data_IF_581777112366
#
_entry.id   IF_581777112366
#
_cell.length_a   1.000
_cell.length_b   1.000
_cell.length_c   1.000
_cell.angle_alpha   90.00
_cell.angle_beta   90.00
_cell.angle_gamma   90.00
#
_symmetry.space_group_name_H-M   'P 1'
#
loop_
_entity.id
_entity.type
_entity.pdbx_description
1 polymer ?
#
# COMPACT_ATOMS: atom_id res chain seq x y z
N UNK A 1 -86.39 7.14 18.22
CA UNK A 1 -84.71 7.25 17.54
C UNK A 1 -83.91 8.43 17.85
N UNK A 2 -83.40 7.90 18.12
CA UNK A 2 -81.91 8.58 18.30
C UNK A 2 -80.97 8.41 16.86
N UNK A 3 -80.43 9.54 15.70
CA UNK A 3 -79.61 9.29 14.86
C UNK A 3 -78.12 8.93 15.53
N UNK A 4 -77.28 7.84 15.50
CA UNK A 4 -75.56 8.39 16.02
C UNK A 4 -74.93 8.67 14.59
N UNK A 5 -74.14 10.20 14.60
CA UNK A 5 -73.69 10.60 13.81
C UNK A 5 -72.35 10.22 13.61
N UNK A 6 -71.81 9.01 12.66
CA UNK A 6 -70.61 8.91 12.89
C UNK A 6 -69.59 9.28 12.33
N UNK A 7 -68.54 10.46 12.60
CA UNK A 7 -67.87 11.24 12.25
C UNK A 7 -66.56 10.35 12.02
N UNK A 8 -66.28 10.31 10.44
CA UNK A 8 -65.44 9.57 9.71
C UNK A 8 -64.23 10.69 10.43
N UNK A 9 -63.08 9.58 11.28
CA UNK A 9 -61.83 10.67 10.81
C UNK A 9 -60.99 10.19 10.06
N UNK A 10 -60.55 11.06 9.06
CA UNK A 10 -59.24 10.96 7.93
C UNK A 10 -58.22 10.38 8.89
N UNK A 11 -57.53 9.23 8.64
CA UNK A 11 -56.69 8.24 9.09
C UNK A 11 -55.88 8.82 7.78
N UNK A 12 -54.78 9.69 7.75
CA UNK A 12 -53.98 10.32 7.18
C UNK A 12 -52.76 9.26 7.37
N UNK A 13 -51.99 8.62 5.83
CA UNK A 13 -51.35 7.97 5.81
C UNK A 13 -49.59 8.48 5.80
N UNK A 14 -49.32 8.42 7.10
CA UNK A 14 -48.09 8.73 7.67
C UNK A 14 -46.70 8.38 6.89
N UNK A 15 -47.11 7.28 6.59
CA UNK A 15 -46.08 6.55 5.77
C UNK A 15 -45.66 7.25 4.52
N UNK A 16 -46.55 7.84 3.97
CA UNK A 16 -46.29 8.80 2.80
C UNK A 16 -45.07 10.12 3.41
N UNK A 17 -45.82 10.61 3.85
CA UNK A 17 -45.02 11.82 4.77
C UNK A 17 -43.42 11.41 5.45
N UNK A 18 -43.68 10.40 5.65
CA UNK A 18 -42.70 9.85 6.32
C UNK A 18 -41.77 9.21 5.38
N UNK A 19 -41.95 8.61 3.90
CA UNK A 19 -41.08 8.73 2.86
C UNK A 19 -40.61 10.30 2.46
N UNK A 20 -41.35 10.41 2.19
CA UNK A 20 -41.42 12.36 1.87
C UNK A 20 -40.28 12.76 2.25
N UNK A 21 -40.40 13.05 3.84
CA UNK A 21 -39.35 13.57 4.74
C UNK A 21 -38.05 12.48 4.83
N UNK A 22 -37.85 11.30 4.39
CA UNK A 22 -36.62 10.59 4.12
C UNK A 22 -36.25 10.74 3.15
N UNK A 23 -36.71 11.09 2.09
CA UNK A 23 -35.83 11.50 0.63
C UNK A 23 -35.27 13.39 1.15
N UNK A 24 -36.26 13.77 1.42
CA UNK A 24 -36.22 15.21 1.75
C UNK A 24 -34.37 15.43 2.56
N UNK A 25 -34.37 14.62 3.67
CA UNK A 25 -33.31 14.18 4.54
C UNK A 25 -32.14 14.08 3.58
N UNK A 26 -32.29 12.60 3.17
CA UNK A 26 -31.30 12.43 2.13
C UNK A 26 -30.56 13.50 0.96
N UNK A 27 -31.76 14.08 0.16
CA UNK A 27 -31.36 15.20 -0.80
C UNK A 27 -30.64 16.60 0.29
N UNK A 28 -31.35 16.68 1.56
CA UNK A 28 -29.83 18.20 2.20
C UNK A 28 -29.09 17.08 2.66
N UNK A 29 -28.88 16.13 3.01
CA UNK A 29 -27.24 15.68 3.29
C UNK A 29 -26.45 15.76 2.00
N UNK A 30 -27.36 15.12 1.09
CA UNK A 30 -25.90 14.89 -0.51
C UNK A 30 -26.35 15.97 -0.78
N UNK A 31 -26.86 17.35 -0.51
CA UNK A 31 -26.30 18.66 -0.81
C UNK A 31 -25.49 19.60 0.39
N UNK A 32 -25.24 19.13 1.37
CA UNK A 32 -24.46 19.35 2.73
C UNK A 32 -23.24 18.68 2.15
N UNK A 33 -23.06 17.69 1.80
CA UNK A 33 -21.91 16.73 1.23
C UNK A 33 -21.28 17.70 -0.22
N UNK A 34 -22.14 18.16 -0.98
CA UNK A 34 -21.06 18.69 -2.36
C UNK A 34 -21.06 19.90 -1.77
N UNK A 35 -21.92 20.87 -0.72
CA UNK A 35 -21.53 22.06 -0.34
C UNK A 35 -20.33 22.52 0.65
N UNK A 36 -19.91 21.41 1.26
CA UNK A 36 -18.25 20.96 1.79
C UNK A 36 -17.57 20.71 0.92
N UNK A 37 -17.68 19.97 -0.33
CA UNK A 37 -16.76 18.98 -1.37
C UNK A 37 -16.55 20.76 -2.10
N UNK A 38 -17.50 21.60 -2.23
CA UNK A 38 -17.72 22.73 -2.85
C UNK A 38 -16.49 23.64 -1.93
N UNK A 39 -16.82 23.52 -0.88
CA UNK A 39 -15.77 24.65 0.05
C UNK A 39 -14.61 24.31 0.07
N UNK A 40 -14.03 22.77 0.12
CA UNK A 40 -12.96 21.97 0.25
C UNK A 40 -11.89 22.61 -1.35
N UNK A 41 -12.76 22.07 -2.56
CA UNK A 41 -12.22 22.88 -3.66
C UNK A 41 -12.03 24.15 -3.83
N UNK A 42 -12.91 25.06 -3.18
CA UNK A 42 -12.74 26.18 -3.52
C UNK A 42 -11.50 27.12 -3.19
N UNK A 43 -11.17 27.85 -4.15
CA UNK A 43 -9.96 28.96 -4.41
C UNK A 43 -9.30 29.25 -3.04
N UNK A 44 -10.63 29.51 -2.20
CA UNK A 44 -10.28 30.56 -0.99
C UNK A 44 -9.35 29.40 0.19
N UNK A 45 -10.02 28.23 -0.12
CA UNK A 45 -9.52 27.19 0.64
C UNK A 45 -8.09 26.68 0.51
N UNK A 46 -7.93 26.98 -0.98
CA UNK A 46 -6.50 26.71 -1.24
C UNK A 46 -5.09 27.94 -0.84
N UNK A 47 -5.92 28.94 -0.74
CA UNK A 47 -5.70 30.21 -0.26
C UNK A 47 -5.06 30.43 1.04
N UNK A 48 -6.07 30.02 1.45
CA UNK A 48 -6.07 29.61 3.16
C UNK A 48 -4.74 28.89 3.37
N UNK A 49 -4.71 27.64 2.93
CA UNK A 49 -3.95 26.37 3.18
C UNK A 49 -2.71 27.17 2.86
N UNK A 50 -2.34 27.91 1.88
CA UNK A 50 -0.86 28.64 1.20
C UNK A 50 -0.64 29.90 2.54
N UNK A 51 -1.85 30.36 3.09
CA UNK A 51 -1.65 31.29 3.99
C UNK A 51 -1.23 30.26 5.69
N UNK A 52 -1.61 29.99 5.78
CA UNK A 52 -1.31 28.74 7.16
C UNK A 52 0.09 28.26 7.14
N UNK A 53 0.49 27.78 5.69
CA UNK A 53 2.06 27.58 5.13
C UNK A 53 2.78 28.30 5.51
N UNK A 54 2.84 30.26 4.85
CA UNK A 54 3.45 30.71 4.99
C UNK A 54 3.84 31.29 6.79
N UNK A 55 2.37 31.75 7.14
CA UNK A 55 2.56 31.72 8.87
C UNK A 55 3.48 30.72 9.69
N UNK A 56 3.35 29.16 9.26
CA UNK A 56 3.92 28.18 9.60
C UNK A 56 5.56 28.25 9.58
N UNK A 57 5.92 28.80 8.41
CA UNK A 57 7.46 28.76 7.61
C UNK A 57 7.94 29.93 8.39
N UNK A 58 7.01 31.07 9.02
CA UNK A 58 7.93 32.13 10.16
C UNK A 58 7.61 32.05 11.32
N UNK A 59 7.13 30.53 11.83
CA UNK A 59 6.98 30.10 13.03
C UNK A 59 8.32 29.11 13.20
N UNK A 60 9.13 28.71 12.62
CA UNK A 60 9.81 27.80 12.42
C UNK A 60 11.58 28.41 12.63
N UNK A 61 12.36 27.50 13.27
CA UNK A 61 13.29 27.80 13.75
C UNK A 61 14.58 28.02 12.15
N UNK A 62 15.60 28.33 12.04
CA UNK A 62 16.30 28.68 11.04
C UNK A 62 16.62 26.89 10.51
N UNK A 63 17.31 25.86 11.31
CA UNK A 63 17.65 24.69 11.11
C UNK A 63 16.63 23.85 10.91
N UNK A 64 14.83 23.94 11.57
CA UNK A 64 13.62 23.02 11.11
C UNK A 64 13.81 23.54 9.67
N UNK A 65 13.59 25.31 9.02
CA UNK A 65 13.15 25.86 7.69
C UNK A 65 14.33 25.06 7.05
N UNK A 66 15.39 25.28 7.20
CA UNK A 66 16.72 24.52 6.82
C UNK A 66 16.74 23.00 6.07
N UNK A 67 16.30 22.04 7.08
CA UNK A 67 15.51 21.00 6.79
C UNK A 67 14.27 20.71 6.02
N UNK A 68 13.60 21.61 5.79
CA UNK A 68 11.96 21.82 5.41
C UNK A 68 12.46 21.62 3.96
N UNK A 69 13.40 22.99 3.84
CA UNK A 69 14.16 23.43 2.58
C UNK A 69 14.85 22.15 1.69
N UNK A 70 15.63 21.25 2.85
CA UNK A 70 16.09 20.36 2.14
C UNK A 70 15.34 19.29 1.56
N UNK A 71 14.20 19.42 2.45
CA UNK A 71 12.88 18.43 1.86
C UNK A 71 12.18 18.64 0.13
N UNK A 72 12.41 20.04 0.45
CA UNK A 72 11.94 20.76 -1.23
C UNK A 72 13.01 21.05 -2.23
N UNK A 73 14.01 21.13 -1.98
CA UNK A 73 15.38 21.41 -2.86
C UNK A 73 15.99 20.76 -3.72
N UNK A 74 14.99 20.92 -4.69
CA UNK A 74 15.92 21.80 -6.21
C UNK A 74 14.63 22.93 -6.46
N UNK A 75 14.68 24.11 -5.78
CA UNK A 75 14.28 25.48 -7.00
C UNK A 75 14.39 26.90 -6.70
N UNK A 76 15.51 26.63 -5.47
CA UNK A 76 15.85 28.48 -4.91
C UNK A 76 17.67 28.29 -4.22
N UNK A 77 18.57 28.42 -5.41
CA UNK A 77 19.33 28.93 -5.58
C UNK A 77 20.27 28.85 -7.09
N UNK A 78 19.92 30.01 -7.57
CA UNK A 78 20.48 30.60 -8.40
C UNK A 78 21.87 31.59 -8.14
N UNK A 79 23.35 31.22 -8.15
CA UNK A 79 24.18 32.03 -7.95
C UNK A 79 24.61 31.80 -6.85
N UNK A 80 26.20 31.38 -5.93
CA UNK A 80 27.33 31.93 -6.52
C UNK A 80 28.30 30.75 -6.44
N UNK A 81 29.21 30.79 -7.23
CA UNK A 81 30.77 30.12 -7.69
C UNK A 81 31.64 29.26 -6.40
N UNK A 82 31.61 28.13 -6.78
CA UNK A 82 33.33 27.63 -6.50
C UNK A 82 33.33 27.63 -4.74
N UNK A 83 33.56 26.37 -4.54
CA UNK A 83 35.08 25.77 -4.07
C UNK A 83 35.34 24.01 -4.27
N UNK A 84 36.10 23.31 -5.16
CA UNK A 84 36.97 22.24 -4.86
C UNK A 84 37.71 22.29 -4.23
N UNK A 85 38.50 21.38 -3.30
CA UNK A 85 39.89 20.85 -4.27
C UNK A 85 39.43 19.24 -3.94
N UNK A 86 39.33 18.31 -4.73
CA UNK A 86 40.27 17.44 -5.09
C UNK A 86 40.40 16.27 -3.78
N UNK A 87 40.24 14.71 -4.52
CA UNK A 87 40.63 13.89 -4.22
C UNK A 87 40.27 12.58 -5.01
N UNK A 88 39.99 12.49 -6.20
CA UNK A 88 40.56 10.86 -7.25
C UNK A 88 40.13 10.07 -5.72
N UNK A 89 39.66 8.47 -6.31
CA UNK A 89 39.60 8.17 -7.68
C UNK A 89 38.85 6.94 -7.64
N UNK A 90 37.56 6.25 -8.28
CA UNK A 90 37.87 6.30 -10.23
C UNK A 90 36.33 5.57 -10.58
N UNK A 91 36.21 5.87 -11.83
CA UNK A 91 35.20 4.74 -12.75
C UNK A 91 34.35 4.55 -12.38
N UNK A 92 32.47 4.84 -12.89
CA UNK A 92 32.24 4.50 -14.20
C UNK A 92 32.01 3.13 -14.80
N UNK A 93 30.82 2.96 -14.91
CA UNK A 93 29.78 3.46 -15.86
C UNK A 93 28.28 3.14 -15.52
N UNK A 94 26.98 3.92 -15.63
CA UNK A 94 26.65 4.53 -16.93
C UNK A 94 25.57 5.92 -16.69
N UNK A 95 26.09 6.44 -17.47
CA UNK A 95 24.89 7.86 -17.76
C UNK A 95 23.80 7.81 -18.84
N UNK A 96 22.48 8.66 -18.31
CA UNK A 96 21.90 9.19 -19.65
C UNK A 96 20.08 8.94 -19.66
N UNK A 97 19.48 9.31 -18.97
CA UNK A 97 18.47 9.94 -19.14
C UNK A 97 17.81 11.22 -18.45
N UNK A 98 18.56 12.83 -18.63
CA UNK A 98 18.31 13.68 -17.94
C UNK A 98 16.82 14.13 -18.76
N UNK A 99 16.20 14.42 -18.34
CA UNK A 99 14.56 15.08 -19.03
C UNK A 99 14.92 16.26 -18.41
N UNK A 100 14.44 17.30 -19.77
CA UNK A 100 14.37 18.83 -18.90
C UNK A 100 12.95 19.15 -18.25
N UNK A 101 12.26 18.77 -17.15
CA UNK A 101 11.34 19.10 -16.21
C UNK A 101 11.14 20.82 -16.42
N UNK A 102 10.18 21.48 -16.43
CA UNK A 102 9.76 22.38 -16.30
C UNK A 102 9.91 22.60 -14.72
N UNK A 103 10.18 23.68 -14.32
CA UNK A 103 10.32 24.18 -12.84
C UNK A 103 9.08 24.76 -12.13
N UNK A 104 7.99 25.03 -13.30
CA UNK A 104 6.70 24.89 -12.39
C UNK A 104 6.13 23.14 -12.92
N UNK A 105 6.95 22.48 -13.30
CA UNK A 105 6.15 20.95 -12.46
C UNK A 105 6.62 20.58 -11.27
N UNK A 106 8.09 20.76 -10.93
CA UNK A 106 8.95 20.11 -9.86
C UNK A 106 7.56 21.13 -8.63
N UNK A 107 7.18 22.02 -8.56
CA UNK A 107 6.19 22.89 -7.58
C UNK A 107 5.01 21.73 -6.34
N UNK A 108 4.76 20.60 -7.51
CA UNK A 108 3.95 19.70 -7.01
C UNK A 108 4.23 18.67 -6.62
N UNK A 109 5.90 17.97 -6.90
CA UNK A 109 6.54 17.09 -6.51
C UNK A 109 7.02 16.70 -4.94
N UNK A 110 6.63 15.85 -4.67
CA UNK A 110 7.44 15.84 -3.44
C UNK A 110 8.32 14.28 -3.07
N UNK A 111 9.91 14.72 -3.42
CA UNK A 111 10.81 13.47 -3.47
C UNK A 111 11.25 13.29 -2.24
N UNK A 112 11.60 11.73 -1.53
CA UNK A 112 12.43 11.40 -0.35
C UNK A 112 12.96 10.23 -0.48
N UNK A 113 14.66 10.56 -0.10
CA UNK A 113 15.24 9.54 -1.46
C UNK A 113 16.30 8.94 -0.02
N UNK A 114 16.65 7.38 0.22
CA UNK A 114 17.39 7.06 0.95
C UNK A 114 17.58 6.51 2.40
N UNK A 115 18.24 5.19 3.26
CA UNK A 115 18.21 5.02 4.12
C UNK A 115 17.69 5.64 5.39
N UNK A 116 18.02 6.37 5.38
CA UNK A 116 17.91 7.44 6.69
C UNK A 116 16.80 7.70 6.86
N UNK A 117 15.79 7.91 6.29
CA UNK A 117 14.39 7.97 6.80
C UNK A 117 13.51 6.93 7.15
N UNK A 118 12.95 6.81 8.43
CA UNK A 118 12.24 6.31 9.18
C UNK A 118 10.48 6.50 8.91
N UNK A 119 10.42 7.58 8.82
CA UNK A 119 9.18 7.95 9.07
C UNK A 119 8.77 9.53 7.57
N UNK A 120 7.48 9.65 7.50
CA UNK A 120 7.26 10.70 7.04
C UNK A 120 7.50 12.09 8.09
N UNK A 121 8.04 13.66 7.05
CA UNK A 121 7.92 14.61 7.80
C UNK A 121 6.27 15.00 8.31
N UNK A 122 6.04 15.34 9.49
CA UNK A 122 5.13 15.99 9.91
C UNK A 122 4.20 16.82 9.23
N UNK A 123 4.92 17.93 8.54
CA UNK A 123 4.95 18.67 8.13
C UNK A 123 4.20 18.71 6.39
N UNK A 124 4.37 17.57 6.26
CA UNK A 124 3.84 17.22 4.74
C UNK A 124 2.42 17.12 4.85
N UNK A 125 1.43 17.17 5.93
CA UNK A 125 0.41 17.25 6.46
C UNK A 125 -0.68 18.44 5.85
N UNK A 126 0.32 19.68 5.25
CA UNK A 126 0.43 20.78 5.43
C UNK A 126 -0.21 21.15 3.58
N UNK A 127 1.10 19.87 3.11
CA UNK A 127 1.12 20.23 1.55
C UNK A 127 0.07 19.29 0.81
N UNK A 128 -1.13 19.01 1.34
CA UNK A 128 -2.25 18.57 0.13
C UNK A 128 -2.29 19.14 -1.23
N UNK A 129 -1.84 20.04 -1.88
CA UNK A 129 -1.65 20.63 -3.40
C UNK A 129 -0.67 19.66 -4.28
N UNK A 130 0.23 18.61 -3.54
CA UNK A 130 1.23 17.73 -3.77
C UNK A 130 0.56 17.03 -4.80
N UNK A 131 0.71 16.80 -5.97
CA UNK A 131 0.30 15.53 -6.59
C UNK A 131 0.94 14.49 -7.06
N UNK A 132 2.26 14.40 -6.68
CA UNK A 132 3.19 13.29 -7.04
C UNK A 132 3.80 13.05 -5.83
N UNK A 133 4.11 12.18 -5.38
CA UNK A 133 4.86 11.78 -4.03
C UNK A 133 6.47 10.59 -4.52
N UNK A 134 6.84 10.75 -4.94
CA UNK A 134 7.57 9.78 -5.09
C UNK A 134 9.40 9.43 -3.92
N UNK A 135 8.87 8.38 -3.38
CA UNK A 135 9.45 7.66 -1.96
C UNK A 135 10.20 6.85 -2.54
N UNK A 136 11.70 6.58 -2.32
CA UNK A 136 12.53 5.93 -2.66
C UNK A 136 13.52 5.27 -1.99
N UNK A 137 13.91 3.90 -1.87
CA UNK A 137 15.03 3.26 -0.80
C UNK A 137 14.91 4.02 0.74
N UNK A 138 13.58 3.51 1.02
CA UNK A 138 13.75 4.20 2.72
C UNK A 138 13.60 3.23 3.78
N UNK A 139 13.76 3.21 5.37
CA UNK A 139 13.06 2.73 5.99
C UNK A 139 11.96 2.89 6.76
N UNK A 140 10.86 3.59 5.80
CA UNK A 140 9.82 3.24 6.01
C UNK A 140 8.96 2.31 5.83
N UNK A 141 7.72 2.30 7.13
CA UNK A 141 7.28 0.63 7.21
C UNK A 141 5.53 0.73 7.22
N UNK A 142 5.60 2.20 7.06
CA UNK A 142 3.90 2.70 7.00
C UNK A 142 3.63 3.78 6.30
N UNK A 143 2.61 4.19 5.68
CA UNK A 143 2.17 5.21 5.22
C UNK A 143 1.54 6.29 6.07
N UNK A 144 1.50 7.36 6.28
CA UNK A 144 0.39 8.76 7.24
C UNK A 144 -0.78 8.33 6.95
N UNK A 145 -1.97 8.49 8.18
CA UNK A 145 -2.79 8.96 8.38
C UNK A 145 -3.23 9.30 7.50
N UNK A 146 -2.75 10.98 7.10
CA UNK A 146 -3.29 12.08 6.93
C UNK A 146 -2.62 11.93 5.39
N UNK A 147 -2.22 10.52 4.89
CA UNK A 147 -2.49 10.07 3.04
C UNK A 147 -4.02 10.71 2.91
N UNK A 148 -5.15 10.42 3.15
CA UNK A 148 -6.39 10.93 2.75
C UNK A 148 -6.84 12.10 2.73
N UNK A 149 -5.59 12.40 2.76
CA UNK A 149 -5.84 14.46 2.96
C UNK A 149 -5.49 14.62 1.48
N UNK A 150 -4.81 13.94 0.81
CA UNK A 150 -4.16 14.09 -0.84
C UNK A 150 -5.12 13.63 -1.64
N UNK A 151 -6.18 14.11 -1.95
CA UNK A 151 -7.30 14.01 -2.78
C UNK A 151 -6.68 14.31 -4.37
N UNK A 152 -5.88 15.18 -4.40
CA UNK A 152 -5.46 15.56 -5.63
C UNK A 152 -4.33 15.17 -6.19
N UNK A 153 -3.55 13.76 -4.92
CA UNK A 153 -2.52 12.93 -5.47
C UNK A 153 -2.95 11.89 -7.18
N UNK A 154 -1.94 12.04 -8.08
CA UNK A 154 -2.13 11.85 -9.68
C UNK A 154 -1.26 10.41 -9.33
N UNK A 155 -0.22 10.18 -8.30
CA UNK A 155 1.50 9.22 -8.59
C UNK A 155 1.18 9.22 -6.96
N UNK A 156 1.62 8.27 -6.86
CA UNK A 156 2.39 7.29 -5.43
C UNK A 156 3.04 6.19 -5.80
N UNK A 157 5.03 7.17 -6.03
CA UNK A 157 5.63 5.94 -6.51
C UNK A 157 6.42 6.13 -5.10
N UNK A 158 6.17 4.30 -4.40
CA UNK A 158 6.81 4.12 -2.91
C UNK A 158 7.85 2.73 -3.48
N UNK A 159 8.62 3.13 -4.07
CA UNK A 159 8.97 1.58 -4.26
C UNK A 159 10.30 1.31 -3.09
N UNK A 160 10.81 0.26 -3.37
CA UNK A 160 12.02 -0.13 -2.33
C UNK A 160 11.94 0.23 -0.71
N UNK A 161 11.30 0.54 -0.35
CA UNK A 161 10.94 0.77 1.21
C UNK A 161 10.44 -0.60 1.97
N UNK A 162 10.31 -0.11 3.15
CA UNK A 162 10.13 -1.83 3.94
C UNK A 162 8.33 -1.49 4.39
N UNK A 163 7.27 -1.12 3.41
CA UNK A 163 6.14 -0.70 4.02
C UNK A 163 5.39 -2.25 3.92
N UNK A 164 4.72 -2.70 5.40
CA UNK A 164 4.42 -3.84 5.64
C UNK A 164 2.50 -3.96 5.00
N UNK A 165 1.74 -2.56 5.02
CA UNK A 165 0.68 -2.90 4.79
C UNK A 165 0.25 -1.20 3.88
N UNK A 166 -0.52 -1.39 3.20
CA UNK A 166 -1.09 -0.10 2.26
C UNK A 166 -2.35 0.04 3.10
N UNK A 167 -2.76 1.47 4.05
CA UNK A 167 -4.00 1.85 4.76
C UNK A 167 -5.16 1.93 3.89
N UNK A 168 -5.91 1.70 4.36
CA UNK A 168 -7.34 1.84 4.11
C UNK A 168 -7.90 3.11 3.37
N UNK A 169 -7.44 4.08 3.73
CA UNK A 169 -7.40 5.28 3.45
C UNK A 169 -7.09 5.63 2.30
N UNK A 170 -6.16 4.91 1.03
CA UNK A 170 -5.87 4.79 -0.32
C UNK A 170 -6.85 4.87 -1.06
N UNK A 171 -7.99 3.84 -0.82
CA UNK A 171 -9.08 4.60 -1.25
C UNK A 171 -9.82 5.79 -1.38
N UNK A 172 -9.37 6.38 -0.51
CA UNK A 172 -10.01 8.26 -0.58
C UNK A 172 -9.10 8.97 -1.88
N UNK A 173 -7.80 9.13 -2.28
CA UNK A 173 -7.06 8.97 -3.18
C UNK A 173 -7.75 8.46 -4.71
N UNK A 174 -9.36 9.68 -4.89
CA UNK A 174 -9.80 9.28 -6.34
C UNK A 174 -9.15 9.80 -7.27
N UNK A 175 -8.25 10.79 -7.48
CA UNK A 175 -7.44 11.49 -8.19
C UNK A 175 -6.49 10.19 -8.95
N UNK A 176 -6.24 9.45 -7.85
CA UNK A 176 -4.94 8.64 -8.65
C UNK A 176 -5.00 8.20 -9.91
N UNK A 177 -3.67 7.89 -10.67
CA UNK A 177 -3.58 7.06 -11.45
C UNK A 177 -2.53 6.07 -11.72
N UNK A 178 -1.48 6.67 -11.11
CA UNK A 178 -0.44 5.76 -10.92
C UNK A 178 0.22 5.02 -9.20
N UNK A 179 0.06 3.96 -9.07
CA UNK A 179 0.22 3.96 -7.78
C UNK A 179 1.60 2.75 -8.29
N UNK A 180 2.83 2.58 -7.71
CA UNK A 180 3.63 1.77 -6.94
C UNK A 180 4.44 1.56 -5.86
N UNK A 181 4.54 0.35 -5.29
CA UNK A 181 4.32 -0.13 -4.28
C UNK A 181 6.01 -1.24 -4.38
N UNK A 182 6.35 -1.26 -5.42
CA UNK A 182 7.67 -2.40 -5.56
C UNK A 182 8.51 -2.50 -4.63
N UNK A 183 8.80 -3.86 -4.24
CA UNK A 183 9.77 -4.23 -4.07
C UNK A 183 9.76 -3.45 -2.24
N UNK A 184 8.66 -3.97 -1.58
CA UNK A 184 8.16 -3.73 0.00
C UNK A 184 7.69 -5.31 1.15
N UNK A 185 6.91 -5.32 1.47
CA UNK A 185 7.26 -6.26 1.81
C UNK A 185 5.46 -6.47 2.23
N UNK A 186 4.26 -6.27 1.59
CA UNK A 186 3.20 -6.03 1.20
C UNK A 186 2.76 -7.47 1.62
N UNK A 187 2.19 -7.99 2.51
CA UNK A 187 1.42 -8.96 2.58
C UNK A 187 -0.31 -9.01 2.24
N UNK A 188 -0.76 -8.05 2.01
CA UNK A 188 -1.98 -7.80 1.42
C UNK A 188 -2.19 -6.27 1.22
N UNK A 189 -3.14 -6.33 0.01
CA UNK A 189 -3.62 -4.97 -0.39
C UNK A 189 -5.39 -4.75 -0.04
N UNK A 190 -5.31 -3.67 0.35
CA UNK A 190 -6.78 -3.09 1.08
C UNK A 190 -7.82 -3.17 -0.39
N UNK A 191 -9.46 -3.70 0.36
CA UNK A 191 -9.80 -3.86 -0.57
C UNK A 191 -10.53 -2.17 -1.13
N UNK A 192 -10.17 -1.36 0.16
CA UNK A 192 -10.38 0.34 -0.65
C UNK A 192 -9.78 0.64 -1.94
N UNK A 193 -8.91 -0.03 -2.07
CA UNK A 193 -8.06 0.24 -3.25
C UNK A 193 -8.88 0.20 -4.58
N UNK A 194 -9.74 -0.76 -4.65
CA UNK A 194 -10.62 -0.30 -5.65
C UNK A 194 -12.01 0.55 -5.63
N UNK A 195 -11.67 1.47 -4.56
CA UNK A 195 -12.41 3.02 -4.96
C UNK A 195 -11.46 4.12 -5.89
N UNK A 196 -10.34 3.33 -6.08
CA UNK A 196 -9.46 4.15 -7.12
C UNK A 196 -9.89 4.42 -8.45
N UNK A 197 -10.97 4.69 -8.45
CA UNK A 197 -11.54 4.10 -10.31
C UNK A 197 -11.37 5.04 -11.30
N UNK A 198 -10.17 6.02 -11.02
CA UNK A 198 -9.15 6.91 -12.14
C UNK A 198 -7.55 6.26 -12.27
N UNK A 199 -7.37 5.04 -11.54
CA UNK A 199 -6.00 4.30 -11.72
C UNK A 199 -5.66 3.73 -12.79
N UNK A 200 -4.66 4.03 -13.45
CA UNK A 200 -3.97 3.42 -15.14
C UNK A 200 -3.18 2.42 -14.93
N UNK A 201 -1.97 2.43 -13.70
CA UNK A 201 -1.24 1.74 -13.43
C UNK A 201 -0.72 1.53 -12.03
N UNK A 202 -1.10 -0.14 -12.05
CA UNK A 202 -0.73 -0.68 -10.35
C UNK A 202 0.74 -1.72 -10.39
N UNK A 203 1.45 -1.35 -9.92
CA UNK A 203 3.03 -1.67 -9.80
C UNK A 203 3.07 -2.59 -8.42
N UNK A 204 3.15 -3.59 -8.03
CA UNK A 204 3.16 -4.75 -6.84
C UNK A 204 4.05 -5.39 -6.80
N UNK A 205 5.32 -4.68 -7.47
CA UNK A 205 6.42 -6.21 -7.94
C UNK A 205 7.24 -6.56 -6.77
N UNK A 206 7.73 -7.99 -6.21
CA UNK A 206 8.45 -8.05 -5.32
C UNK A 206 8.01 -7.84 -3.78
N UNK A 207 6.80 -7.88 -3.56
CA UNK A 207 5.98 -8.01 -2.96
C UNK A 207 5.85 -9.62 -1.59
N UNK A 208 5.04 -9.86 -1.20
CA UNK A 208 5.01 -11.36 -0.27
C UNK A 208 3.38 -11.15 -0.65
N UNK A 209 2.45 -10.66 -1.62
CA UNK A 209 1.34 -11.04 -1.97
C UNK A 209 1.04 -12.34 -2.08
N UNK A 210 -0.17 -12.87 -1.93
CA UNK A 210 -0.83 -14.16 -2.36
C UNK A 210 -2.09 -14.39 -3.18
N UNK A 211 -3.07 -12.89 -2.63
CA UNK A 211 -4.13 -12.83 -2.99
C UNK A 211 -4.29 -11.30 -3.58
N UNK A 212 -5.33 -11.28 -4.56
CA UNK A 212 -5.94 -9.48 -4.23
C UNK A 212 -7.23 -9.60 -4.19
N UNK A 213 -8.24 -8.59 -3.57
CA UNK A 213 -9.80 -8.33 -3.09
C UNK A 213 -10.26 -8.40 -4.08
N UNK A 214 -11.22 -8.90 -4.22
CA UNK A 214 -12.48 -8.78 -5.32
C UNK A 214 -12.66 -7.03 -5.55
N UNK A 215 -12.79 -6.58 -4.69
CA UNK A 215 -12.96 -4.63 -5.13
C UNK A 215 -12.42 -4.60 -6.02
N UNK A 216 -11.01 -4.69 -6.30
CA UNK A 216 -9.84 -4.46 -7.10
C UNK A 216 -10.36 -4.54 -8.39
N UNK A 217 -11.79 -5.26 -8.95
CA UNK A 217 -12.59 -5.37 -10.00
C UNK A 217 -13.39 -4.30 -10.52
N UNK A 218 -13.25 -3.08 -9.02
CA UNK A 218 -13.70 -1.80 -9.60
C UNK A 218 -13.02 -0.51 -10.42
N UNK A 219 -11.31 -1.28 -10.42
CA UNK A 219 -10.42 -0.41 -11.60
C UNK A 219 -10.67 -1.03 -12.95
N UNK A 220 -12.10 0.21 -13.46
CA UNK A 220 -12.40 -0.16 -14.92
C UNK A 220 -11.03 0.50 -15.55
N UNK A 221 -10.35 1.35 -15.22
CA UNK A 221 -9.22 2.78 -16.25
C UNK A 221 -7.94 1.42 -15.86
N UNK A 222 -7.81 0.76 -15.38
CA UNK A 222 -6.49 -0.21 -15.04
C UNK A 222 -5.91 -0.73 -16.62
N UNK A 223 -4.59 -0.22 -17.34
CA UNK A 223 -4.24 -0.55 -18.18
C UNK A 223 -2.86 -1.62 -17.97
N UNK A 224 -2.30 -0.97 -16.72
CA UNK A 224 -1.36 -2.22 -16.15
C UNK A 224 -1.11 -2.59 -15.45
N UNK A 225 -0.59 -3.99 -14.95
CA UNK A 225 -0.91 -4.88 -13.45
C UNK A 225 0.35 -5.14 -13.43
N UNK A 226 1.07 -4.75 -12.74
CA UNK A 226 2.57 -5.39 -12.13
C UNK A 226 2.56 -6.27 -10.86
N UNK A 227 2.58 -7.66 -10.99
CA UNK A 227 2.38 -8.43 -9.66
C UNK A 227 3.40 -9.37 -9.19
N UNK A 228 4.79 -9.00 -10.27
CA UNK A 228 5.56 -10.29 -10.20
C UNK A 228 6.30 -10.49 -9.25
N UNK A 229 7.16 -11.22 -8.84
CA UNK A 229 8.22 -12.06 -8.11
C UNK A 229 7.28 -11.54 -6.08
N UNK A 230 5.94 -12.21 -6.97
CA UNK A 230 5.00 -12.51 -5.37
C UNK A 230 4.66 -14.07 -5.11
N UNK A 231 3.59 -14.54 -4.46
CA UNK A 231 3.43 -16.03 -4.08
C UNK A 231 1.87 -16.25 -5.08
N UNK A 232 1.74 -15.63 -5.74
CA UNK A 232 0.00 -15.76 -6.20
C UNK A 232 0.35 -17.54 -6.85
N UNK A 233 -0.57 -18.35 -6.66
CA UNK A 233 -0.67 -19.68 -7.14
C UNK A 233 -1.83 -19.54 -8.12
N UNK A 234 -2.76 -18.62 -8.13
CA UNK A 234 -3.48 -18.75 -9.35
C UNK A 234 -3.75 -17.14 -9.95
N UNK A 235 -4.08 -17.09 -11.31
CA UNK A 235 -4.39 -15.84 -11.42
C UNK A 235 -5.57 -14.78 -10.54
N UNK A 236 -5.42 -13.58 -9.89
CA UNK A 236 -6.63 -13.30 -9.26
C UNK A 236 -7.93 -12.74 -10.08
N UNK A 237 -8.86 -13.40 -9.44
CA UNK A 237 -10.48 -13.11 -10.05
C UNK A 237 -10.61 -11.58 -10.58
N UNK A 238 -10.25 -10.54 -10.02
CA UNK A 238 -10.14 -9.30 -9.87
C UNK A 238 -9.31 -8.70 -11.13
N UNK A 239 -8.53 -9.61 -11.55
CA UNK A 239 -8.07 -9.31 -12.98
C UNK A 239 -8.65 -9.82 -13.92
N UNK A 240 -9.38 -11.08 -14.02
CA UNK A 240 -10.52 -11.26 -15.25
C UNK A 240 -11.31 -10.20 -15.32
N UNK A 241 -11.53 -9.39 -14.33
CA UNK A 241 -12.64 -8.17 -14.73
C UNK A 241 -12.02 -6.52 -15.43
N UNK A 242 -11.08 -6.40 -15.25
CA UNK A 242 -10.10 -5.44 -15.38
C UNK A 242 -10.01 -5.22 -17.47
N UNK A 243 -11.38 -4.63 -17.58
CA UNK A 243 -11.89 -4.84 -19.45
C UNK A 243 -10.80 -3.70 -19.91
N UNK A 244 -10.05 -2.76 -19.58
CA UNK A 244 -9.37 -2.38 -20.35
C UNK A 244 -7.45 -2.61 -20.28
N UNK A 245 -7.24 -3.79 -19.59
CA UNK A 245 -5.57 -4.12 -18.78
C UNK A 245 -5.21 -4.95 -20.17
N UNK A 246 -4.01 -4.01 -20.41
CA UNK A 246 -3.26 -4.14 -21.71
C UNK A 246 -1.98 -4.70 -21.28
N UNK A 247 -1.00 -4.61 -20.14
CA UNK A 247 -0.20 -5.54 -19.82
C UNK A 247 -0.63 -5.93 -18.46
N UNK A 248 -0.19 -7.22 -18.61
CA UNK A 248 -0.38 -8.27 -17.07
C UNK A 248 0.94 -8.67 -16.57
N UNK A 249 1.59 -8.79 -16.11
CA UNK A 249 3.02 -9.20 -15.32
C UNK A 249 2.45 -9.78 -14.50
N UNK A 250 3.10 -11.46 -14.06
CA UNK A 250 2.66 -12.39 -13.32
C UNK A 250 3.86 -13.28 -13.38
N UNK A 251 4.87 -12.83 -13.82
CA UNK A 251 6.29 -13.41 -13.81
C UNK A 251 6.71 -13.49 -12.30
N UNK A 252 7.99 -15.03 -12.11
CA UNK A 252 8.20 -14.69 -10.85
C UNK A 252 7.38 -15.61 -9.48
N UNK A 253 6.34 -15.81 -10.07
CA UNK A 253 5.41 -16.48 -8.82
C UNK A 253 5.06 -17.85 -8.83
N UNK A 254 4.04 -18.69 -8.10
CA UNK A 254 4.26 -20.02 -8.32
C UNK A 254 2.93 -20.33 -8.69
N UNK A 255 2.42 -19.97 -10.16
CA UNK A 255 0.91 -20.46 -10.27
C UNK A 255 1.35 -22.14 -11.34
N UNK A 256 0.23 -22.51 -10.82
CA UNK A 256 0.70 -23.91 -11.15
C UNK A 256 -0.57 -23.86 -12.62
N UNK A 257 -1.44 -23.10 -12.93
CA UNK A 257 -2.27 -23.12 -14.33
C UNK A 257 -3.05 -21.82 -14.52
N UNK A 258 -3.38 -21.41 -15.83
CA UNK A 258 -3.97 -20.65 -16.28
C UNK A 258 -5.47 -20.56 -16.37
N UNK A 259 -6.10 -19.71 -15.90
CA UNK A 259 -7.99 -19.92 -15.72
C UNK A 259 -8.37 -20.27 -17.06
N UNK A 260 -9.91 -20.99 -18.11
CA UNK A 260 -10.12 -20.68 -18.86
C UNK A 260 -10.40 -19.30 -19.06
N UNK A 261 -11.24 -18.71 -18.17
CA UNK A 261 -11.67 -17.33 -18.26
C UNK A 261 -11.33 -15.95 -19.01
N UNK A 262 -9.99 -16.36 -18.87
CA UNK A 262 -8.97 -15.45 -19.89
C UNK A 262 -9.50 -14.56 -21.01
N UNK A 263 -10.38 -15.11 -21.78
CA UNK A 263 -11.10 -14.83 -22.70
C UNK A 263 -11.62 -13.26 -22.41
N UNK A 264 -12.24 -13.06 -21.01
CA UNK A 264 -12.73 -11.52 -20.65
C UNK A 264 -11.73 -10.89 -21.15
N UNK A 265 -10.53 -10.78 -21.18
CA UNK A 265 -8.99 -10.01 -21.36
C UNK A 265 -8.90 -8.96 -22.42
N UNK A 266 -10.27 -8.84 -23.02
CA UNK A 266 -10.55 -8.61 -24.61
C UNK A 266 -9.45 -7.32 -25.28
N UNK A 267 -9.03 -6.45 -24.22
CA UNK A 267 -7.95 -5.41 -24.26
C UNK A 267 -6.28 -6.12 -23.94
N UNK A 268 -5.98 -7.04 -23.72
CA UNK A 268 -4.84 -7.51 -23.25
C UNK A 268 -3.65 -7.79 -24.57
N UNK A 269 -2.38 -6.97 -24.38
CA UNK A 269 -1.78 -6.80 -25.20
C UNK A 269 -0.52 -7.89 -25.13
N UNK A 270 0.01 -7.73 -23.39
CA UNK A 270 1.20 -8.20 -23.05
C UNK A 270 0.68 -9.25 -22.30
N UNK A 271 1.35 -10.46 -21.76
CA UNK A 271 1.33 -11.49 -20.40
C UNK A 271 2.16 -11.59 -20.22
N UNK A 272 3.20 -11.50 -19.37
CA UNK A 272 4.36 -12.29 -18.60
C UNK A 272 4.02 -13.27 -17.19
N UNK A 273 4.26 -14.52 -18.09
CA UNK A 273 3.91 -15.14 -17.09
C UNK A 273 5.29 -16.43 -16.53
N UNK A 274 6.80 -16.27 -17.34
CA UNK A 274 8.07 -16.57 -17.04
C UNK A 274 8.24 -16.97 -15.55
N UNK A 275 8.69 -17.91 -14.94
CA UNK A 275 9.50 -18.24 -14.06
C UNK A 275 8.14 -18.68 -13.05
N UNK A 276 7.16 -19.59 -13.34
CA UNK A 276 5.74 -19.77 -13.12
C UNK A 276 5.87 -21.58 -12.88
N UNK A 277 5.29 -22.28 -12.54
CA UNK A 277 4.80 -23.86 -12.59
C UNK A 277 4.09 -24.34 -12.88
N UNK A 278 4.07 -23.40 -14.99
CA UNK A 278 2.71 -23.57 -15.69
C UNK A 278 3.22 -25.36 -16.28
N UNK A 279 2.41 -25.77 -16.50
CA UNK A 279 2.36 -27.14 -16.91
C UNK A 279 1.14 -27.09 -18.42
N UNK A 280 0.43 -25.87 -18.26
CA UNK A 280 -0.02 -26.01 -19.87
C UNK A 280 -0.57 -24.58 -19.71
N UNK A 281 -1.08 -24.01 -21.23
CA UNK A 281 -1.49 -22.67 -21.81
C UNK A 281 -2.75 -23.09 -22.19
N UNK A 282 -3.79 -22.23 -21.71
CA UNK A 282 -4.86 -22.76 -22.08
C UNK A 282 -5.38 -22.14 -23.30
N UNK A 283 -6.88 -22.80 -24.63
CA UNK A 283 -6.81 -22.73 -25.65
C UNK A 283 -7.71 -21.22 -25.77
N UNK A 284 -8.14 -20.41 -24.58
CA UNK A 284 -8.88 -19.40 -24.54
C UNK A 284 -7.61 -18.64 -25.25
N UNK A 285 -6.83 -17.92 -24.90
CA UNK A 285 -5.24 -17.42 -25.37
C UNK A 285 -5.45 -17.09 -26.44
N UNK A 286 -5.76 -18.35 -27.52
CA UNK A 286 -6.08 -18.02 -28.57
C UNK A 286 -7.08 -16.76 -29.40
N UNK A 287 -8.09 -16.64 -28.40
CA UNK A 287 -9.32 -15.81 -28.46
C UNK A 287 -9.04 -14.29 -28.02
N UNK A 288 -8.16 -13.67 -27.67
CA UNK A 288 -8.02 -13.02 -27.33
C UNK A 288 -6.84 -12.23 -28.29
N UNK A 289 -7.83 -11.48 -29.12
CA UNK A 289 -7.41 -10.97 -31.17
C UNK A 289 -6.39 -9.88 -30.78
N UNK A 290 -6.08 -8.66 -29.43
CA UNK A 290 -5.52 -7.91 -29.28
C UNK A 290 -4.14 -8.55 -29.27
N UNK A 291 -3.19 -9.67 -28.73
CA UNK A 291 -2.33 -10.27 -27.63
C UNK A 291 -1.62 -10.31 -28.94
N UNK A 292 -0.50 -9.82 -28.29
CA UNK A 292 0.74 -9.32 -29.24
C UNK A 292 2.06 -10.41 -28.42
N UNK A 293 2.31 -10.26 -27.42
CA UNK A 293 3.08 -10.81 -26.82
C UNK A 293 2.76 -11.75 -25.66
N UNK A 294 3.37 -12.96 -25.29
CA UNK A 294 3.61 -14.06 -24.43
C UNK A 294 5.14 -14.68 -24.15
N UNK A 295 5.26 -14.12 -23.06
CA UNK A 295 6.35 -14.88 -22.25
C UNK A 295 6.12 -15.63 -20.97
N UNK A 296 6.86 -17.03 -21.41
CA UNK A 296 6.52 -18.09 -20.25
C UNK A 296 7.69 -18.93 -20.79
N UNK A 297 8.57 -19.90 -19.05
CA UNK A 297 9.21 -20.36 -19.08
C UNK A 297 8.82 -21.53 -19.81
N UNK A 298 9.84 -22.21 -20.60
CA UNK A 298 10.12 -23.44 -21.19
C UNK A 298 10.28 -24.98 -20.56
N UNK A 299 10.59 -24.69 -19.25
CA UNK A 299 10.94 -25.87 -18.59
C UNK A 299 9.97 -26.45 -17.55
N UNK A 300 8.21 -26.16 -17.70
CA UNK A 300 7.91 -27.09 -16.83
C UNK A 300 6.22 -27.03 -18.24
N UNK A 301 6.73 -26.15 -18.96
CA UNK A 301 5.41 -26.78 -20.57
C UNK A 301 5.56 -27.68 -21.86
N UNK A 302 4.47 -28.28 -21.24
CA UNK A 302 4.17 -29.95 -21.72
C UNK A 302 3.45 -29.53 -22.99
N UNK A 303 2.18 -28.84 -22.85
CA UNK A 303 1.32 -28.54 -23.95
C UNK A 303 1.24 -27.16 -24.15
N UNK A 304 1.10 -26.62 -25.62
CA UNK A 304 0.88 -25.74 -25.95
C UNK A 304 -0.49 -25.58 -26.93
N UNK A 305 -1.29 -24.74 -27.33
CA UNK A 305 -2.65 -24.52 -28.25
C UNK A 305 -1.50 -24.45 -29.45
N UNK A 306 -1.69 -25.14 -30.60
CA UNK A 306 -0.91 -25.19 -31.40
C UNK A 306 -1.26 -24.13 -32.80
N UNK A 307 -2.08 -22.91 -32.02
CA UNK A 307 -2.55 -22.20 -33.24
C UNK A 307 -2.23 -20.40 -32.23
N UNK A 308 -1.51 -20.61 -31.24
CA UNK A 308 -0.90 -19.91 -30.76
C UNK A 308 0.58 -19.45 -31.34
N UNK A 309 1.23 -20.96 -31.51
CA UNK A 309 2.51 -20.99 -31.89
C UNK A 309 2.32 -20.53 -33.62
N UNK A 310 1.48 -20.58 -33.91
CA UNK A 310 1.01 -20.53 -35.72
C UNK A 310 0.47 -19.38 -35.91
N UNK A 311 0.62 -17.77 -35.04
CA UNK A 311 -0.17 -16.71 -35.08
C UNK A 311 1.16 -16.36 -35.96
N UNK A 312 1.75 -15.56 -37.17
CA UNK A 312 2.41 -14.45 -37.32
C UNK A 312 2.39 -13.30 -36.35
N UNK A 313 1.39 -12.57 -35.80
CA UNK A 313 1.48 -11.80 -34.89
C UNK A 313 1.72 -11.58 -33.38
N UNK A 314 1.52 -13.05 -32.86
CA UNK A 314 2.04 -12.74 -31.53
C UNK A 314 3.55 -13.32 -31.16
N UNK A 315 3.63 -12.51 -30.72
CA UNK A 315 5.77 -12.52 -30.26
C UNK A 315 5.73 -13.36 -29.31
N UNK A 316 5.69 -14.40 -29.35
CA UNK A 316 5.76 -16.12 -28.46
C UNK A 316 7.03 -16.09 -27.86
N UNK A 317 7.58 -16.29 -26.98
CA UNK A 317 9.40 -15.93 -26.05
C UNK A 317 9.06 -17.14 -25.15
N UNK A 318 9.69 -18.46 -25.35
CA UNK A 318 10.08 -19.24 -24.30
C UNK A 318 11.62 -18.49 -23.81
N UNK A 319 10.84 -18.74 -22.68
CA UNK A 319 12.77 -18.43 -21.76
C UNK A 319 12.81 -19.96 -21.20
N UNK A 320 13.97 -20.49 -21.61
CA UNK A 320 15.07 -21.32 -20.77
C UNK A 320 15.60 -21.02 -19.94
N UNK A 321 15.32 -21.63 -18.57
CA UNK A 321 16.20 -20.79 -17.45
C UNK A 321 17.30 -22.11 -17.87
N UNK A 322 18.63 -20.96 -18.11
CA UNK A 322 20.24 -21.72 -18.16
C UNK A 322 19.97 -22.27 -17.20
N UNK A 323 21.11 -23.49 -16.96
CA UNK A 323 21.57 -24.00 -15.65
C UNK A 323 22.25 -23.53 -14.87
N UNK A 324 22.89 -22.68 -15.62
CA UNK A 324 23.75 -21.93 -14.61
C UNK A 324 23.37 -20.73 -13.59
N UNK A 325 21.80 -20.56 -13.70
CA UNK A 325 20.42 -19.66 -13.18
C UNK A 325 20.40 -20.45 -11.79
N UNK A 326 20.35 -21.99 -12.16
CA UNK A 326 19.60 -23.01 -10.91
C UNK A 326 20.92 -22.72 -9.88
N UNK A 327 22.40 -23.54 -9.99
CA UNK A 327 23.17 -23.11 -9.89
C UNK A 327 23.04 -22.15 -8.57
N UNK A 328 23.35 -20.50 -9.49
CA UNK A 328 22.94 -19.29 -8.74
C UNK A 328 22.15 -19.30 -7.33
N UNK A 329 20.70 -20.27 -7.78
CA UNK A 329 19.93 -19.61 -6.93
C UNK A 329 20.55 -20.55 -5.77
N UNK A 330 20.43 -22.15 -5.91
CA UNK A 330 20.99 -23.03 -4.89
C UNK A 330 22.42 -22.35 -4.22
N UNK A 331 23.33 -21.64 -4.73
CA UNK A 331 24.39 -21.02 -4.12
C UNK A 331 23.44 -19.84 -3.07
N UNK A 332 22.22 -18.46 -3.16
CA UNK A 332 22.32 -18.26 -3.36
C UNK A 332 21.27 -18.39 -1.45
N UNK A 333 20.49 -19.48 -1.62
CA UNK A 333 19.59 -20.45 -0.62
C UNK A 333 20.58 -21.08 0.11
N UNK A 334 21.49 -21.62 -0.30
CA UNK A 334 22.59 -21.83 0.74
C UNK A 334 23.27 -20.72 1.60
N UNK A 335 23.77 -19.42 1.06
CA UNK A 335 23.84 -18.66 1.79
C UNK A 335 23.16 -17.95 2.69
N UNK A 336 22.12 -18.08 2.48
CA UNK A 336 20.16 -17.16 2.91
C UNK A 336 20.33 -18.81 4.27
N UNK A 337 20.84 -19.90 3.83
CA UNK A 337 20.43 -20.47 5.36
C UNK A 337 21.79 -20.36 5.99
N UNK A 338 22.36 -20.36 5.32
CA UNK A 338 23.95 -20.14 6.26
C UNK A 338 23.65 -18.88 6.84
N UNK A 339 23.65 -17.61 7.25
CA UNK A 339 22.81 -16.89 7.75
C UNK A 339 21.63 -17.10 8.47
N UNK A 340 21.19 -17.66 7.94
CA UNK A 340 20.31 -18.11 9.35
C UNK A 340 20.71 -18.88 10.45
N UNK A 341 20.99 -19.82 9.98
CA UNK A 341 22.24 -20.60 11.08
C UNK A 341 23.48 -20.28 11.62
N UNK A 342 23.97 -19.14 10.84
CA UNK A 342 24.76 -18.08 11.75
C UNK A 342 24.00 -17.17 13.51
N UNK A 343 22.68 -16.63 12.87
CA UNK A 343 21.71 -16.33 13.27
C UNK A 343 20.76 -17.12 14.82
N UNK A 344 20.97 -18.40 14.46
CA UNK A 344 20.40 -18.87 15.17
C UNK A 344 21.45 -19.43 16.49
N UNK A 345 22.57 -19.95 15.96
CA UNK A 345 23.92 -19.93 16.85
C UNK A 345 24.09 -18.48 17.79
N UNK A 346 23.92 -17.71 17.52
CA UNK A 346 24.07 -16.64 18.24
C UNK A 346 22.63 -15.93 18.83
N UNK A 347 21.87 -15.82 18.82
CA UNK A 347 20.77 -16.86 19.68
C UNK A 347 20.70 -17.76 20.79
N UNK A 348 21.59 -18.39 20.57
CA UNK A 348 21.75 -19.60 21.53
C UNK A 348 23.13 -19.48 22.44
N UNK A 349 24.06 -18.66 21.90
CA UNK A 349 25.13 -18.14 22.57
C UNK A 349 24.74 -16.95 23.72
N UNK A 350 23.15 -16.22 23.37
CA UNK A 350 23.17 -15.67 24.28
C UNK A 350 22.17 -16.23 25.48
N UNK A 351 21.37 -17.61 25.11
CA UNK A 351 20.72 -18.07 25.65
C UNK A 351 20.82 -18.85 27.25
N UNK A 352 22.22 -18.90 27.23
CA UNK A 352 23.31 -19.14 29.05
C UNK A 352 23.41 -17.86 29.59
N UNK A 353 22.98 -16.97 29.87
CA UNK A 353 23.58 -16.59 31.04
C UNK A 353 22.60 -16.85 32.24
N UNK A 354 22.58 -17.46 33.73
CA UNK A 354 22.19 -17.64 34.60
C UNK A 354 21.94 -16.83 35.00
N UNK A 355 20.44 -15.84 35.39
CA UNK A 355 19.42 -15.41 36.13
C UNK A 355 18.21 -15.92 36.51
N UNK A 356 17.86 -16.41 37.44
CA UNK A 356 16.28 -16.23 37.37
C UNK A 356 15.61 -17.19 38.19
N UNK A 357 15.98 -18.67 38.77
CA UNK A 357 15.29 -19.48 39.77
C UNK A 357 15.24 -19.03 41.24
N UNK A 358 15.47 -17.71 41.91
CA UNK A 358 15.60 -17.13 42.71
C UNK A 358 14.37 -15.76 42.64
N UNK A 359 14.11 -15.45 41.82
CA UNK A 359 13.24 -14.07 41.92
C UNK A 359 11.82 -14.77 41.22
N UNK A 360 12.18 -15.90 40.39
CA UNK A 360 10.82 -16.78 40.25
C UNK A 360 9.76 -17.22 41.94
N UNK A 361 10.85 -18.13 42.37
CA UNK A 361 10.37 -18.55 44.25
C UNK A 361 10.17 -17.39 44.91
N UNK A 362 10.48 -16.12 44.43
CA UNK A 362 10.58 -14.63 45.54
C UNK A 362 8.92 -14.51 44.78
N UNK A 363 8.76 -14.17 44.12
CA UNK A 363 7.56 -13.81 42.64
C UNK A 363 6.26 -14.92 43.21
N UNK A 364 6.58 -15.83 43.33
CA UNK A 364 5.30 -16.90 43.48
C UNK A 364 4.98 -16.92 44.88
N UNK A 365 6.41 -16.51 46.26
CA UNK A 365 6.21 -16.51 47.74
C UNK A 365 5.39 -15.03 47.74
N UNK A 366 5.59 -13.90 47.07
CA UNK A 366 5.49 -12.68 47.15
C UNK A 366 3.37 -12.69 46.43
N UNK A 367 3.25 -13.32 45.89
CA UNK A 367 2.00 -13.59 45.01
C UNK A 367 0.72 -14.11 46.04
N UNK A 368 1.62 -15.41 46.70
CA UNK A 368 0.92 -16.15 47.54
C UNK A 368 0.74 -15.20 49.40
N UNK A 369 1.28 -14.17 49.13
CA UNK A 369 1.44 -13.54 50.71
C UNK A 369 0.66 -12.30 50.49
N UNK A 370 0.05 -11.67 49.07
CA UNK A 370 -0.80 -11.22 49.20
C UNK A 370 -2.22 -11.83 48.55
N UNK A 371 -2.26 -12.91 48.62
CA UNK A 371 -3.90 -13.54 48.57
C UNK A 371 -4.54 -13.94 50.05
N UNK A 372 -3.42 -14.25 50.64
CA UNK A 372 -3.58 -14.22 52.47
C UNK A 372 -4.11 -13.27 53.12
N UNK A 373 -3.92 -12.36 52.59
CA UNK A 373 -3.99 -10.71 52.92
C UNK A 373 -5.76 -10.15 52.47
N UNK A 374 -6.00 -9.98 51.50
CA UNK A 374 -7.53 -10.32 50.81
C UNK A 374 -8.36 -10.78 51.64
N UNK A 375 -8.24 -12.08 52.21
CA UNK A 375 -9.63 -13.07 52.61
C UNK A 375 -9.24 -12.86 54.33
N UNK A 376 -9.53 -11.83 55.22
CA UNK A 376 -10.13 -11.84 56.52
C UNK A 376 -10.99 -10.79 56.48
N UNK A 377 -12.29 -10.57 56.88
CA UNK A 377 -13.64 -9.70 56.96
C UNK A 377 -13.31 -9.66 58.74
N UNK A 378 -13.29 -7.78 59.27
CA UNK A 378 -13.97 -7.24 60.77
C UNK A 378 -13.86 -8.20 61.62
N UNK A 379 -13.52 -8.21 62.35
CA UNK A 379 -14.35 -8.30 63.99
C UNK A 379 -13.37 -7.51 64.97
N UNK A 380 -14.13 -6.48 65.59
CA UNK A 380 -12.98 -5.66 66.69
C UNK A 380 -13.25 -6.26 67.69
N UNK A 381 -12.21 -6.69 68.80
CA UNK A 381 -12.51 -7.27 69.87
C UNK A 381 -11.91 -5.75 70.88
N UNK A 382 -12.47 -5.28 71.19
CA UNK A 382 -12.42 -4.44 72.61
C UNK A 382 -11.28 -4.90 73.49
N UNK A 383 -10.27 -4.44 73.69
CA UNK A 383 -9.86 -4.79 75.66
C UNK A 383 -9.29 -3.71 75.80
N UNK A 384 -9.78 -2.87 76.89
CA UNK A 384 -9.21 -2.31 77.53
C UNK A 384 -8.92 -2.16 78.91
N UNK A 385 -7.63 -2.18 79.07
CA UNK A 385 -6.68 -2.36 80.29
C UNK A 385 -6.79 -0.88 80.89
N UNK A 386 -6.99 -1.17 82.65
CA UNK A 386 -7.00 -0.17 83.40
C UNK A 386 -5.90 -0.65 84.64
N UNK A 387 -4.80 0.47 84.61
CA UNK A 387 -4.09 -0.09 85.32
C UNK A 387 -4.30 -0.32 87.33
N UNK A 388 -2.94 -0.21 88.42
CA UNK A 388 -2.98 -0.15 89.82
C UNK A 388 -2.87 -1.46 89.99
N UNK A 389 -1.69 -1.79 90.92
CA UNK A 389 -0.93 -1.21 91.35
C UNK A 389 0.79 -1.88 90.89
#
# INVERSE_FOLDING_TARGET
MRSERKVDVPVYDLSLIRGLWEVRVKKQRQRQKKEQERIQSSALARIDQQWQYRIYCKRLKTSERNLLHQYLERTTLTDVQHIQPNTEEKQQDQKDQQDHENPEQNQLIFQLNGDHWTDFPRELQWMTYLREWHVRGTKIRQLPDYLAMFTQLTVLDIPKNTIIELPPEIGKLTGLRELNASYNRLSRVPPELGDCENLERLELTGNHLSELPFELSGLKQLVHLDVAENRFVSIPICALRMSRLQLLDLSNNSLSDLPQDMDRLEQLVTLFVHKNNLSYLPHCLTNISTLSMIVVSGDELNCIPTKLCSNPSIKFIRLYDNPANEERKKEEDKKKKEEEAKRRRWREQRGEVVKDSREKEFIETYINSLKDRDTVPYSTTKVSISCLL
#
